data_IF_439745372734
#
_entry.id   IF_439745372734
#
_cell.length_a   1.000
_cell.length_b   1.000
_cell.length_c   1.000
_cell.angle_alpha   90.00
_cell.angle_beta   90.00
_cell.angle_gamma   90.00
#
_symmetry.space_group_name_H-M   'P 1'
#
loop_
_entity.id
_entity.type
_entity.pdbx_description
1 polymer ?
#
# COMPACT_ATOMS: atom_id res chain seq x y z
N UNK A 1 -11.50 8.37 -0.50
CA UNK A 1 -11.67 6.80 -0.64
C UNK A 1 -13.22 6.11 -0.35
N UNK A 2 -13.72 7.16 0.27
CA UNK A 2 -15.14 6.73 1.05
C UNK A 2 -15.79 7.47 -0.65
N UNK A 3 -14.94 8.23 -1.08
CA UNK A 3 -15.70 9.33 -2.60
C UNK A 3 -15.55 8.12 -3.32
N UNK A 4 -14.69 7.29 -3.29
CA UNK A 4 -14.88 6.18 -4.71
C UNK A 4 -15.91 4.71 -4.21
N UNK A 5 -15.74 4.39 -3.30
CA UNK A 5 -16.56 2.86 -2.45
C UNK A 5 -17.45 2.84 -1.83
N UNK A 6 -17.92 4.03 -1.11
CA UNK A 6 -18.35 4.42 -0.22
C UNK A 6 -17.94 4.22 1.08
N UNK A 7 -18.80 3.69 2.71
CA UNK A 7 -17.95 3.54 4.10
C UNK A 7 -17.96 2.50 4.05
N UNK A 8 -17.18 1.90 4.06
CA UNK A 8 -16.66 0.15 4.27
C UNK A 8 -17.06 -0.14 6.02
N UNK A 9 -17.87 0.22 6.52
CA UNK A 9 -17.34 0.61 7.89
C UNK A 9 -16.48 -0.03 8.56
N UNK A 10 -16.38 -0.75 9.26
CA UNK A 10 -15.44 -1.18 10.24
C UNK A 10 -13.58 -1.27 8.98
N UNK A 11 -13.87 -1.59 7.83
CA UNK A 11 -13.14 -1.34 7.01
C UNK A 11 -12.52 -0.52 6.18
N UNK A 12 -13.10 1.05 6.74
CA UNK A 12 -12.81 2.21 6.25
C UNK A 12 -11.39 2.78 6.63
N UNK A 13 -10.67 2.34 7.87
CA UNK A 13 -9.16 2.52 8.28
C UNK A 13 -8.41 1.93 7.14
N UNK A 14 -8.63 0.50 7.50
CA UNK A 14 -7.52 -0.04 6.17
C UNK A 14 -7.77 0.02 4.69
N UNK A 15 -8.95 0.58 4.58
CA UNK A 15 -9.21 1.11 3.20
C UNK A 15 -8.56 2.35 2.67
N UNK A 16 -8.67 3.02 3.61
CA UNK A 16 -7.56 4.53 3.51
C UNK A 16 -5.91 4.11 3.62
N UNK A 17 -5.95 3.39 4.40
CA UNK A 17 -3.98 2.88 4.72
C UNK A 17 -4.04 2.40 3.24
N UNK A 18 -4.37 1.37 3.00
CA UNK A 18 -4.17 1.08 1.31
C UNK A 18 -4.30 1.94 0.32
N UNK A 19 -5.11 3.02 -0.21
CA UNK A 19 -5.11 3.85 -1.07
C UNK A 19 -3.69 4.47 -0.96
N UNK A 20 -3.36 5.06 0.28
CA UNK A 20 -2.32 5.71 0.92
C UNK A 20 -1.02 4.86 0.38
N UNK A 21 -0.96 3.94 0.25
CA UNK A 21 0.40 2.79 -0.06
C UNK A 21 0.10 2.90 -1.50
N UNK A 22 -0.75 2.22 -2.06
CA UNK A 22 -0.68 2.57 -3.48
C UNK A 22 -0.58 4.14 -3.93
N UNK A 23 -0.94 5.17 -3.44
CA UNK A 23 -0.66 6.14 -4.14
C UNK A 23 0.97 6.69 -3.87
N UNK A 24 1.76 6.05 -2.49
CA UNK A 24 3.09 6.63 -2.34
C UNK A 24 3.88 5.48 -3.54
N UNK A 25 3.49 4.20 -3.30
CA UNK A 25 4.18 3.79 -4.29
C UNK A 25 4.04 4.23 -6.35
N UNK A 26 3.20 4.46 -6.40
CA UNK A 26 3.00 5.09 -7.63
C UNK A 26 3.27 6.48 -7.82
N UNK A 27 3.54 7.32 -6.58
CA UNK A 27 3.87 8.83 -6.94
C UNK A 27 2.91 9.60 -7.38
N UNK A 28 1.89 9.65 -7.01
CA UNK A 28 0.43 10.21 -7.05
C UNK A 28 -0.64 10.31 -6.49
N UNK A 29 -1.23 11.63 -5.99
CA UNK A 29 -1.93 11.85 -5.72
C UNK A 29 -3.24 11.58 -5.96
N UNK A 30 -3.78 10.65 -5.66
CA UNK A 30 -5.64 10.42 -6.08
C UNK A 30 -6.74 11.32 -6.34
N UNK A 31 -6.98 12.01 -7.76
CA UNK A 31 -8.22 12.75 -7.69
C UNK A 31 -9.68 12.55 -6.20
N UNK A 32 -10.61 13.51 -6.11
CA UNK A 32 -11.60 12.83 -5.41
C UNK A 32 -12.97 12.98 -6.35
N UNK A 33 -13.17 12.26 -7.30
CA UNK A 33 -14.33 12.22 -8.22
C UNK A 33 -15.41 12.98 -8.16
N UNK A 34 -16.01 12.91 -7.15
CA UNK A 34 -17.36 13.11 -6.80
C UNK A 34 -17.20 15.33 -5.91
N UNK A 35 -15.66 15.71 -6.05
CA UNK A 35 -15.74 16.68 -5.17
C UNK A 35 -15.80 17.71 -6.42
N UNK A 36 -16.73 18.68 -6.31
CA UNK A 36 -16.75 19.83 -7.21
C UNK A 36 -17.05 21.11 -6.04
N UNK A 37 -17.71 21.56 -5.52
CA UNK A 37 -18.24 22.77 -4.78
C UNK A 37 -17.69 22.62 -3.45
N UNK A 38 -16.71 23.24 -2.60
CA UNK A 38 -16.42 23.14 -1.20
C UNK A 38 -17.74 23.26 -0.33
N UNK A 39 -17.62 22.90 0.65
CA UNK A 39 -18.66 23.10 1.23
C UNK A 39 -18.26 24.80 2.41
N UNK A 40 -19.54 25.46 2.13
CA UNK A 40 -18.78 27.12 2.42
C UNK A 40 -18.86 27.25 4.17
N UNK A 41 -18.76 26.45 4.83
CA UNK A 41 -18.82 26.17 6.08
C UNK A 41 -17.79 25.97 6.76
N UNK A 42 -16.85 25.49 5.74
CA UNK A 42 -15.01 24.95 6.02
C UNK A 42 -14.28 25.99 5.34
N UNK A 43 -13.68 27.04 5.84
CA UNK A 43 -12.70 27.76 5.47
C UNK A 43 -10.75 27.11 5.31
N UNK A 44 -11.27 26.80 3.98
CA UNK A 44 -10.01 26.14 3.36
C UNK A 44 -8.64 26.82 3.48
N UNK A 45 -8.98 28.32 2.93
CA UNK A 45 -7.77 29.15 2.82
C UNK A 45 -6.92 29.09 4.78
N UNK A 46 -8.06 29.18 5.37
CA UNK A 46 -7.17 29.72 7.03
C UNK A 46 -6.64 28.47 7.69
N UNK A 47 -7.73 26.94 6.75
CA UNK A 47 -7.05 25.79 7.30
C UNK A 47 -5.42 25.22 6.78
N UNK A 48 -4.91 26.04 5.46
CA UNK A 48 -4.26 25.66 4.31
C UNK A 48 -4.21 24.10 3.75
N UNK A 49 -5.01 24.01 3.80
CA UNK A 49 -5.98 22.59 3.15
C UNK A 49 -6.18 22.77 1.88
N UNK A 50 -6.15 21.74 0.50
CA UNK A 50 -7.07 21.84 -0.07
C UNK A 50 -7.05 20.21 -0.77
N UNK A 51 -8.07 20.56 -1.64
CA UNK A 51 -8.95 18.75 -2.04
C UNK A 51 -8.16 18.55 -3.40
N UNK A 52 -7.46 17.18 -3.31
CA UNK A 52 -7.35 16.67 -5.04
C UNK A 52 -8.58 16.56 -5.85
N UNK A 53 -8.56 17.63 -6.78
CA UNK A 53 -9.88 17.76 -7.49
C UNK A 53 -9.27 16.13 -8.90
N UNK A 54 -8.37 16.42 -9.35
CA UNK A 54 -7.75 15.80 -10.33
C UNK A 54 -6.27 14.53 -9.69
N UNK A 55 -6.07 13.80 -10.34
CA UNK A 55 -4.70 12.78 -9.94
C UNK A 55 -3.77 14.04 -10.31
N UNK A 56 -2.64 13.80 -9.51
CA UNK A 56 -1.51 14.78 -9.91
C UNK A 56 -0.22 13.93 -9.55
N UNK A 57 1.03 14.64 -9.73
CA UNK A 57 1.86 14.18 -9.34
C UNK A 57 2.24 14.41 -7.82
N UNK A 58 2.54 13.35 -6.80
CA UNK A 58 3.10 13.28 -5.77
C UNK A 58 4.28 13.55 -5.55
N UNK A 59 4.81 15.17 -4.95
CA UNK A 59 6.22 15.41 -5.22
C UNK A 59 7.17 14.98 -4.21
N UNK A 60 8.54 14.33 -4.30
CA UNK A 60 8.97 13.61 -2.90
C UNK A 60 9.96 14.09 -2.35
N UNK A 61 9.74 15.25 -1.26
CA UNK A 61 10.49 16.45 -1.01
C UNK A 61 10.15 16.52 0.95
N UNK A 62 10.46 15.74 1.37
CA UNK A 62 12.54 14.87 1.60
C UNK A 62 11.54 13.49 1.04
N UNK A 63 10.50 12.88 1.71
CA UNK A 63 10.43 12.10 1.44
C UNK A 63 8.19 12.20 1.64
N UNK A 64 7.18 11.29 0.74
CA UNK A 64 5.99 11.43 0.45
C UNK A 64 5.43 11.19 1.94
N UNK A 65 4.80 12.10 2.46
CA UNK A 65 3.94 11.71 4.01
C UNK A 65 2.20 11.91 3.37
N UNK A 66 1.69 10.99 4.30
CA UNK A 66 0.55 11.32 4.42
C UNK A 66 -0.16 10.43 6.02
N UNK A 67 -1.20 11.41 6.39
CA UNK A 67 -1.71 10.96 7.45
C UNK A 67 -3.35 10.70 7.18
N UNK A 68 -3.84 9.15 7.84
CA UNK A 68 -5.04 8.61 7.41
C UNK A 68 -5.58 8.61 8.57
N UNK A 69 -6.85 9.09 8.92
CA UNK A 69 -7.88 9.44 9.84
C UNK A 69 -9.02 8.39 9.72
N UNK A 70 -9.78 8.01 11.03
CA UNK A 70 -10.73 7.25 11.33
C UNK A 70 -11.40 7.66 12.81
N UNK A 71 -13.00 7.63 12.49
CA UNK A 71 -13.42 8.32 13.66
C UNK A 71 -14.87 7.56 13.43
N UNK A 72 -15.13 6.52 14.78
CA UNK A 72 -15.86 5.76 14.83
C UNK A 72 -17.23 6.79 15.58
N UNK A 73 -18.40 6.16 15.17
CA UNK A 73 -19.63 6.46 15.52
C UNK A 73 -19.58 6.61 17.29
N UNK A 74 -19.23 5.50 17.74
CA UNK A 74 -19.58 5.73 19.64
C UNK A 74 -18.22 6.70 19.96
N UNK A 75 -17.40 7.28 19.75
CA UNK A 75 -16.46 8.20 19.78
C UNK A 75 -14.67 7.45 19.82
N UNK A 76 -14.74 6.71 19.43
CA UNK A 76 -13.46 6.09 18.93
C UNK A 76 -12.73 6.47 18.24
N UNK A 77 -11.32 7.16 18.16
CA UNK A 77 -10.47 7.67 17.22
C UNK A 77 -9.15 7.13 16.87
N UNK A 78 -8.72 6.61 16.18
CA UNK A 78 -8.01 6.83 14.89
C UNK A 78 -6.93 7.20 13.92
N UNK A 79 -5.73 7.30 14.46
CA UNK A 79 -4.70 8.09 12.89
C UNK A 79 -3.77 7.75 13.22
N UNK A 80 -3.17 7.56 11.89
CA UNK A 80 -1.62 6.97 11.23
C UNK A 80 -0.99 7.80 10.70
N UNK A 81 0.03 8.09 10.91
CA UNK A 81 1.47 8.87 10.09
C UNK A 81 1.78 7.69 9.21
N UNK A 82 2.16 7.41 7.63
CA UNK A 82 2.86 6.63 7.07
C UNK A 82 4.27 7.31 6.12
N UNK A 83 4.98 7.35 6.40
CA UNK A 83 5.50 7.59 5.26
C UNK A 83 6.26 6.30 4.21
N UNK A 84 6.78 7.14 3.24
CA UNK A 84 7.08 6.22 2.13
C UNK A 84 8.69 5.67 2.55
N UNK A 85 8.57 4.19 2.53
CA UNK A 85 9.92 3.68 2.73
C UNK A 85 10.94 4.63 1.94
N UNK A 86 12.50 4.80 2.49
CA UNK A 86 13.60 4.85 1.78
C UNK A 86 13.97 3.62 0.90
N UNK A 87 14.16 3.81 -0.50
CA UNK A 87 14.88 3.54 -1.19
C UNK A 87 16.00 2.59 -1.31
N UNK A 88 16.20 2.52 0.15
CA UNK A 88 18.04 2.08 0.06
C UNK A 88 17.87 1.40 1.32
N UNK A 89 17.18 1.43 2.66
CA UNK A 89 17.16 0.51 3.49
C UNK A 89 17.73 -0.55 3.00
N UNK A 90 19.14 -0.94 2.46
CA UNK A 90 19.84 -2.20 2.42
C UNK A 90 18.75 -3.37 2.88
N UNK A 91 18.56 -4.39 2.00
CA UNK A 91 17.37 -5.17 2.32
C UNK A 91 18.03 -6.28 3.23
N UNK A 92 19.39 -6.15 3.16
CA UNK A 92 20.37 -6.98 4.14
C UNK A 92 20.13 -6.36 5.87
N UNK A 93 19.95 -5.31 5.76
CA UNK A 93 19.50 -5.33 7.06
C UNK A 93 18.26 -5.26 7.46
N UNK A 94 17.16 -5.40 7.13
CA UNK A 94 15.89 -6.38 7.59
C UNK A 94 15.89 -7.64 8.34
N UNK A 95 16.25 -8.06 9.62
CA UNK A 95 16.09 -8.82 10.50
C UNK A 95 14.88 -9.51 10.55
N UNK A 96 13.92 -10.18 9.95
CA UNK A 96 12.67 -11.13 10.50
C UNK A 96 13.33 -12.10 11.56
N UNK A 97 12.74 -11.83 12.69
CA UNK A 97 12.95 -12.59 13.91
C UNK A 97 11.69 -13.52 13.77
N UNK A 98 11.63 -14.32 13.41
CA UNK A 98 10.21 -16.05 13.33
C UNK A 98 9.81 -15.99 14.69
N UNK A 99 8.99 -16.40 15.34
CA UNK A 99 8.96 -16.83 16.69
C UNK A 99 9.02 -18.14 16.97
N UNK A 100 9.40 -18.91 15.68
CA UNK A 100 9.62 -20.45 16.16
C UNK A 100 11.40 -21.02 15.65
N UNK A 101 12.29 -20.71 16.49
CA UNK A 101 13.81 -21.19 16.25
C UNK A 101 14.63 -19.86 15.92
N UNK A 102 16.00 -20.28 16.14
CA UNK A 102 17.04 -20.13 16.10
C UNK A 102 17.59 -19.48 14.77
N UNK A 103 17.73 -17.44 14.40
CA UNK A 103 17.71 -17.32 12.99
C UNK A 103 19.86 -17.56 12.62
N UNK A 104 19.96 -18.14 12.29
CA UNK A 104 21.01 -17.41 11.11
C UNK A 104 20.83 -16.60 10.31
N UNK A 105 21.78 -15.52 10.39
CA UNK A 105 21.28 -14.40 9.81
C UNK A 105 21.11 -14.98 7.93
N UNK A 106 19.94 -15.42 7.84
CA UNK A 106 19.68 -15.24 6.07
C UNK A 106 19.18 -13.96 5.87
N UNK A 107 20.31 -13.35 4.62
CA UNK A 107 20.17 -12.61 3.80
C UNK A 107 19.27 -13.33 2.70
N UNK A 108 17.93 -12.96 2.85
CA UNK A 108 16.59 -13.16 1.99
C UNK A 108 17.30 -12.50 0.90
N UNK A 109 17.21 -11.14 0.76
CA UNK A 109 17.36 -10.37 -0.13
C UNK A 109 19.03 -10.64 -1.20
N UNK A 110 20.00 -10.95 -1.00
CA UNK A 110 21.12 -11.17 -1.28
C UNK A 110 20.39 -11.55 -2.70
N UNK A 111 21.01 -10.24 -3.66
CA UNK A 111 20.52 -10.63 -5.35
C UNK A 111 22.04 -11.96 -5.32
N UNK A 112 21.59 -13.12 -5.33
CA UNK A 112 22.74 -14.54 -5.54
C UNK A 112 21.95 -14.00 -7.37
N UNK A 113 22.81 -14.31 -7.99
CA UNK A 113 22.91 -14.47 -9.28
C UNK A 113 22.38 -15.82 -9.54
N UNK A 114 21.35 -16.20 -9.46
CA UNK A 114 20.77 -17.26 -9.18
C UNK A 114 21.24 -18.04 -10.64
N UNK A 115 21.80 -19.35 -10.78
CA UNK A 115 22.13 -19.69 -12.22
C UNK A 115 21.20 -20.67 -12.80
N UNK A 116 21.06 -20.98 -14.14
CA UNK A 116 19.51 -21.76 -14.37
C UNK A 116 19.94 -23.30 -14.65
N UNK A 117 18.80 -24.07 -14.71
CA UNK A 117 17.50 -23.77 -13.81
C UNK A 117 17.22 -23.70 -12.82
N UNK A 118 15.89 -22.89 -12.33
CA UNK A 118 15.54 -22.41 -11.56
C UNK A 118 14.15 -23.35 -11.49
N UNK A 119 13.88 -24.11 -10.12
CA UNK A 119 13.14 -24.88 -9.57
C UNK A 119 11.77 -23.59 -9.04
N UNK A 120 10.44 -23.40 -9.35
CA UNK A 120 9.47 -23.10 -8.83
C UNK A 120 8.87 -24.36 -8.68
N UNK A 121 8.52 -24.45 -6.90
CA UNK A 121 7.43 -25.04 -6.24
C UNK A 121 6.04 -24.55 -6.03
N UNK A 122 5.30 -25.09 -6.44
CA UNK A 122 3.70 -25.16 -6.04
C UNK A 122 2.97 -25.69 -5.29
N UNK A 123 2.25 -25.49 -3.96
CA UNK A 123 1.42 -26.57 -3.29
C UNK A 123 0.00 -25.86 -3.27
N UNK A 124 -1.04 -26.95 -3.45
CA UNK A 124 -2.47 -26.01 -3.17
C UNK A 124 -3.34 -27.52 -1.89
N UNK A 125 -4.20 -27.22 -1.58
CA UNK A 125 -4.83 -27.81 -0.61
C UNK A 125 -5.96 -28.92 -2.20
N UNK A 126 -6.11 -28.11 -3.21
CA UNK A 126 -7.05 -29.15 -4.24
C UNK A 126 -6.16 -28.49 -5.67
N UNK A 127 -6.21 -29.73 -6.65
CA UNK A 127 -5.87 -29.07 -8.00
C UNK A 127 -6.13 -28.15 -8.55
N UNK A 128 -7.69 -27.15 -8.67
CA UNK A 128 -7.98 -26.32 -9.14
C UNK A 128 -7.56 -25.17 -8.50
N UNK A 129 -7.21 -25.08 -7.42
CA UNK A 129 -5.74 -23.73 -6.84
C UNK A 129 -4.34 -24.04 -7.31
N UNK A 130 -4.53 -25.19 -7.62
CA UNK A 130 -2.87 -25.41 -7.73
C UNK A 130 -2.95 -24.54 -9.34
N UNK A 131 -3.57 -25.59 -10.04
CA UNK A 131 -3.78 -24.44 -11.36
C UNK A 131 -4.08 -23.33 -11.88
N UNK A 132 -5.18 -23.17 -10.70
CA UNK A 132 -5.42 -20.55 -10.92
C UNK A 132 -3.85 -20.63 -10.08
N UNK A 133 -2.99 -21.10 -9.04
CA UNK A 133 -1.64 -20.38 -8.93
C UNK A 133 -0.91 -20.40 -10.11
N UNK A 134 -0.35 -21.39 -10.44
CA UNK A 134 -0.13 -21.20 -11.81
C UNK A 134 -0.61 -20.79 -12.91
N UNK A 135 -1.07 -20.05 -13.28
CA UNK A 135 -2.12 -19.76 -14.11
C UNK A 135 -1.78 -18.58 -14.13
N UNK A 136 -2.08 -17.72 -12.73
CA UNK A 136 -2.13 -16.58 -12.31
C UNK A 136 -0.62 -16.33 -12.10
N UNK A 137 0.65 -16.81 -11.42
CA UNK A 137 2.04 -16.29 -12.19
C UNK A 137 2.38 -16.70 -13.58
N UNK A 138 1.67 -17.25 -14.33
CA UNK A 138 1.79 -17.08 -15.95
C UNK A 138 1.82 -16.11 -16.19
N UNK A 139 0.41 -15.19 -16.10
CA UNK A 139 -0.17 -14.02 -16.52
C UNK A 139 0.90 -13.12 -15.94
N UNK A 140 1.17 -13.23 -14.24
CA UNK A 140 2.09 -12.11 -14.33
C UNK A 140 3.59 -11.82 -14.47
N UNK A 141 3.88 -12.81 -15.08
CA UNK A 141 5.40 -13.14 -15.48
C UNK A 141 5.47 -12.37 -17.12
N UNK A 142 4.30 -13.18 -17.52
CA UNK A 142 4.38 -12.73 -18.78
C UNK A 142 3.57 -11.12 -19.56
N UNK A 143 2.75 -10.45 -17.96
CA UNK A 143 2.16 -8.95 -18.08
C UNK A 143 2.66 -8.67 -17.14
N UNK A 144 4.02 -8.38 -16.54
CA UNK A 144 4.37 -7.57 -15.09
C UNK A 144 3.66 -6.22 -15.40
N UNK A 145 2.78 -5.82 -14.34
CA UNK A 145 1.59 -4.56 -14.21
C UNK A 145 2.72 -3.53 -13.98
#
# INVERSE_FOLDING_TARGET
VKSNIGHSEPASGISGVIKTIMAMEKGVVPGNPTFQTPNPEIDFQKLRVSVSRKSRPWPKVPFRRASVNSFGFGGSNAHVILDETKTGADASQLSFKSSFGQTEDLNFFAEEELDPPQVLVFSANDVSSLENYASSLNKHLLNPA
#
